data_IF_322641246927
#
_entry.id   IF_322641246927
#
_cell.length_a   1.000
_cell.length_b   1.000
_cell.length_c   1.000
_cell.angle_alpha   90.00
_cell.angle_beta   90.00
_cell.angle_gamma   90.00
#
_symmetry.space_group_name_H-M   'P 1'
#
loop_
_entity.id
_entity.type
_entity.pdbx_description
1 polymer ?
#
# COMPACT_ATOMS: atom_id res chain seq x y z
N UNK A 1 -8.27 1.74 -23.30
CA UNK A 1 -8.96 1.89 -25.03
C UNK A 1 -7.73 3.23 -25.53
N UNK A 2 -7.84 2.71 -26.62
CA UNK A 2 -7.03 3.98 -28.20
C UNK A 2 -7.75 4.42 -28.82
N UNK A 3 -7.59 5.28 -29.97
CA UNK A 3 -8.10 5.96 -31.00
C UNK A 3 -7.07 5.52 -31.76
N UNK A 4 -7.68 5.27 -33.32
CA UNK A 4 -6.47 5.00 -34.76
C UNK A 4 -7.57 6.25 -35.39
N UNK A 5 -6.58 7.46 -36.42
CA UNK A 5 -7.34 8.61 -36.84
C UNK A 5 -6.30 8.14 -38.21
N UNK A 6 -6.78 8.15 -39.46
CA UNK A 6 -6.67 8.32 -40.55
C UNK A 6 -7.33 7.69 -41.70
N UNK A 7 -6.68 8.08 -43.09
CA UNK A 7 -7.67 7.76 -44.38
C UNK A 7 -7.82 6.36 -44.92
N UNK A 8 -7.29 5.43 -44.11
CA UNK A 8 -7.31 4.08 -44.34
C UNK A 8 -8.65 3.35 -44.11
N UNK A 9 -9.21 2.48 -45.21
CA UNK A 9 -10.36 2.11 -45.03
C UNK A 9 -10.04 1.07 -43.80
N UNK A 10 -9.59 0.22 -43.70
CA UNK A 10 -9.64 -0.18 -42.51
C UNK A 10 -7.71 -0.20 -42.01
N UNK A 11 -7.62 -1.22 -40.91
CA UNK A 11 -6.21 -1.24 -40.14
C UNK A 11 -6.35 -2.04 -39.42
N UNK A 12 -5.34 -2.70 -39.01
CA UNK A 12 -5.12 -3.68 -38.36
C UNK A 12 -3.93 -3.36 -37.14
N UNK A 13 -4.67 -3.65 -36.05
CA UNK A 13 -3.88 -3.58 -34.50
C UNK A 13 -3.26 -4.31 -34.12
N UNK A 14 -2.72 -4.51 -33.58
CA UNK A 14 -1.80 -5.38 -32.44
C UNK A 14 -1.44 -5.00 -31.38
N UNK A 15 -1.39 -5.52 -30.03
CA UNK A 15 -0.91 -4.90 -29.14
C UNK A 15 0.76 -6.03 -28.42
N UNK A 16 1.86 -5.92 -28.67
CA UNK A 16 2.56 -6.74 -27.92
C UNK A 16 2.90 -6.34 -26.26
N UNK A 17 3.45 -7.30 -25.52
CA UNK A 17 4.42 -7.24 -24.52
C UNK A 17 5.79 -7.98 -25.30
N UNK A 18 6.67 -6.75 -24.86
CA UNK A 18 7.99 -7.29 -25.30
C UNK A 18 8.20 -7.52 -26.43
N UNK A 19 7.28 -7.58 -27.41
CA UNK A 19 7.68 -7.91 -28.98
C UNK A 19 6.50 -9.16 -29.28
N UNK A 20 6.24 -9.75 -27.86
CA UNK A 20 5.52 -10.63 -28.50
C UNK A 20 3.68 -10.51 -28.21
N UNK A 21 3.34 -10.88 -29.19
CA UNK A 21 1.71 -10.52 -29.88
C UNK A 21 1.09 -11.17 -28.56
N UNK A 22 0.15 -10.21 -27.41
CA UNK A 22 -0.64 -10.47 -26.87
C UNK A 22 -1.96 -10.36 -27.43
N UNK A 23 -2.73 -9.27 -28.27
CA UNK A 23 -4.05 -9.02 -28.49
C UNK A 23 -3.41 -8.44 -30.20
N UNK A 24 -4.81 -8.92 -31.28
CA UNK A 24 -5.00 -8.40 -32.33
C UNK A 24 -6.41 -8.08 -32.94
N UNK A 25 -6.90 -6.70 -33.87
CA UNK A 25 -7.94 -6.83 -34.28
C UNK A 25 -8.09 -5.95 -36.05
N UNK A 26 -8.97 -6.10 -36.64
CA UNK A 26 -9.30 -5.46 -37.24
C UNK A 26 -10.14 -4.48 -37.56
N UNK A 27 -9.95 -3.31 -37.92
CA UNK A 27 -11.19 -2.04 -37.71
C UNK A 27 -10.81 -1.53 -38.85
N UNK A 28 -12.72 -1.62 -39.18
CA UNK A 28 -13.15 -0.60 -40.82
C UNK A 28 -13.00 1.16 -40.25
N UNK A 29 -12.23 1.91 -40.85
CA UNK A 29 -12.26 3.47 -40.04
C UNK A 29 -13.96 4.27 -40.58
N UNK A 30 -14.88 4.63 -39.91
CA UNK A 30 -15.67 5.30 -40.01
C UNK A 30 -15.47 6.48 -39.39
N UNK A 31 -15.71 7.50 -40.56
CA UNK A 31 -15.22 9.01 -40.26
C UNK A 31 -13.86 9.01 -40.11
N UNK A 32 -12.66 8.51 -41.05
CA UNK A 32 -11.33 8.44 -40.37
C UNK A 32 -10.64 8.02 -39.43
N UNK A 33 -11.80 7.33 -38.11
CA UNK A 33 -11.29 6.85 -37.37
C UNK A 33 -11.52 5.65 -36.75
N UNK A 34 -11.33 4.84 -35.60
CA UNK A 34 -11.65 3.59 -35.37
C UNK A 34 -11.17 3.65 -33.57
N UNK A 35 -12.20 3.26 -33.23
CA UNK A 35 -11.71 3.62 -31.31
C UNK A 35 -11.82 2.02 -30.83
N UNK A 36 -10.54 1.36 -30.43
CA UNK A 36 -10.26 -0.22 -29.78
C UNK A 36 -10.49 0.00 -28.47
N UNK A 37 -10.73 -0.56 -27.93
CA UNK A 37 -10.94 -1.00 -26.24
C UNK A 37 -10.55 -2.90 -25.76
N UNK A 38 -10.06 -3.18 -25.39
CA UNK A 38 -8.71 -3.96 -25.41
C UNK A 38 -8.83 -4.41 -23.65
N UNK A 39 -9.33 -5.25 -22.91
CA UNK A 39 -9.40 -5.61 -22.15
C UNK A 39 -7.95 -5.87 -21.16
N UNK A 40 -7.76 -5.20 -20.01
CA UNK A 40 -6.33 -4.99 -20.02
C UNK A 40 -5.80 -6.45 -19.64
N UNK A 41 -6.63 -7.36 -19.08
CA UNK A 41 -6.58 -8.95 -19.07
C UNK A 41 -5.88 -9.66 -20.36
N UNK A 42 -6.55 -9.19 -21.17
CA UNK A 42 -5.60 -9.47 -22.95
C UNK A 42 -4.59 -9.44 -23.17
N UNK A 43 -3.58 -8.43 -22.73
CA UNK A 43 -2.33 -7.38 -22.59
C UNK A 43 -1.26 -7.81 -21.67
N UNK A 44 -2.27 -7.76 -20.06
CA UNK A 44 -1.06 -7.84 -19.20
C UNK A 44 -0.05 -8.98 -18.61
N UNK A 45 0.96 -8.42 -18.18
CA UNK A 45 2.03 -9.64 -18.03
C UNK A 45 2.68 -10.06 -17.19
N UNK A 46 2.27 -8.67 -16.63
CA UNK A 46 3.65 -7.85 -15.33
C UNK A 46 3.40 -6.16 -15.34
N UNK A 47 4.27 -5.99 -14.32
CA UNK A 47 4.67 -4.60 -14.12
C UNK A 47 5.19 -4.28 -15.39
N UNK A 48 4.80 -3.20 -15.90
CA UNK A 48 5.75 -2.06 -16.65
C UNK A 48 7.45 -1.65 -16.31
N UNK A 49 6.94 -1.15 -14.87
CA UNK A 49 8.27 -0.69 -13.68
C UNK A 49 8.47 -1.96 -12.97
N UNK A 50 9.97 -2.04 -12.45
CA UNK A 50 10.43 -2.65 -11.50
C UNK A 50 11.35 -1.73 -10.62
N UNK A 51 11.50 -2.20 -9.50
CA UNK A 51 12.40 -1.52 -8.41
C UNK A 51 13.77 -2.33 -8.72
N UNK A 52 15.15 -1.88 -7.99
CA UNK A 52 16.35 -2.80 -7.88
C UNK A 52 16.78 -2.07 -6.70
N UNK A 53 18.02 -2.97 -6.61
CA UNK A 53 18.44 -3.16 -5.47
C UNK A 53 18.82 -1.47 -4.41
N UNK A 54 18.08 -0.44 -5.37
CA UNK A 54 18.56 0.73 -4.72
C UNK A 54 17.83 2.31 -5.08
N UNK A 55 16.66 1.55 -6.26
CA UNK A 55 16.01 2.98 -6.79
C UNK A 55 14.84 2.08 -7.57
N UNK A 56 14.01 2.90 -7.93
CA UNK A 56 12.70 2.45 -8.83
C UNK A 56 12.75 3.22 -9.95
N UNK A 57 13.35 2.57 -10.65
CA UNK A 57 13.57 3.77 -12.21
C UNK A 57 12.15 3.53 -12.68
N UNK A 58 11.78 4.45 -13.53
CA UNK A 58 10.67 4.85 -14.59
C UNK A 58 11.07 3.99 -15.87
N UNK A 59 12.03 3.30 -16.26
CA UNK A 59 12.49 2.77 -17.56
C UNK A 59 11.91 1.21 -17.71
N UNK A 60 10.70 1.41 -18.31
CA UNK A 60 10.34 -0.06 -18.45
C UNK A 60 11.01 -1.39 -18.83
N UNK A 61 10.65 -2.46 -17.36
CA UNK A 61 11.01 -4.11 -17.42
C UNK A 61 10.56 -4.56 -18.93
N UNK A 62 8.82 -3.99 -19.25
CA UNK A 62 7.97 -4.95 -19.80
C UNK A 62 7.89 -3.74 -20.73
N UNK A 63 7.95 -3.46 -22.09
CA UNK A 63 7.49 -2.94 -23.35
C UNK A 63 6.44 -3.22 -23.70
N UNK A 64 5.19 -2.42 -23.25
CA UNK A 64 3.95 -2.45 -23.84
C UNK A 64 3.27 -1.57 -25.09
N UNK A 65 3.69 -2.33 -26.27
CA UNK A 65 3.44 -1.63 -27.54
C UNK A 65 2.21 -1.73 -28.43
N UNK A 66 1.35 -0.55 -28.70
CA UNK A 66 0.14 -0.63 -30.09
C UNK A 66 0.76 -0.65 -31.61
N UNK A 67 1.29 -1.36 -32.02
CA UNK A 67 1.07 -1.50 -33.55
C UNK A 67 -0.06 -1.33 -34.39
N UNK A 68 -0.18 -0.71 -35.52
CA UNK A 68 -1.18 -0.14 -36.59
C UNK A 68 -0.26 -0.25 -37.62
N UNK A 69 -1.03 -0.99 -38.80
CA UNK A 69 -0.66 -1.32 -40.07
C UNK A 69 -1.81 -1.10 -40.99
N UNK A 70 -1.94 -0.68 -41.84
CA UNK A 70 -2.50 -0.71 -42.91
C UNK A 70 -1.79 -0.60 -44.86
N UNK A 71 -1.78 -1.78 -45.28
CA UNK A 71 -0.95 -2.01 -46.43
C UNK A 71 0.69 -2.14 -45.58
N UNK A 72 1.01 -1.38 -46.99
CA UNK A 72 2.82 -1.55 -46.16
C UNK A 72 2.86 -0.37 -45.11
N UNK A 73 2.35 0.10 -44.83
CA UNK A 73 2.57 1.18 -43.26
C UNK A 73 2.07 0.54 -42.53
N UNK A 74 3.01 1.06 -41.55
CA UNK A 74 3.00 0.53 -39.89
C UNK A 74 3.19 1.68 -38.84
N UNK A 75 2.56 2.06 -37.89
CA UNK A 75 3.06 3.40 -36.78
C UNK A 75 2.65 2.54 -35.97
N UNK A 76 3.34 2.56 -34.91
CA UNK A 76 4.01 2.11 -33.67
C UNK A 76 3.39 3.52 -32.24
N UNK A 77 2.95 2.88 -31.34
CA UNK A 77 3.14 3.87 -29.80
C UNK A 77 3.40 3.00 -28.95
N UNK A 78 3.65 3.44 -28.03
CA UNK A 78 4.13 3.41 -26.67
C UNK A 78 2.78 2.98 -25.85
N UNK A 79 1.98 1.90 -24.44
CA UNK A 79 1.62 2.32 -23.61
C UNK A 79 2.33 2.78 -22.78
N UNK A 80 1.42 3.80 -22.13
CA UNK A 80 2.62 4.75 -20.97
C UNK A 80 2.24 3.61 -20.00
N UNK A 81 3.69 3.52 -19.81
CA UNK A 81 4.37 2.32 -18.32
C UNK A 81 3.45 2.31 -16.94
N UNK A 82 3.05 3.66 -16.53
CA UNK A 82 2.21 3.55 -15.37
C UNK A 82 0.93 2.83 -15.76
N UNK A 83 0.37 3.08 -16.44
CA UNK A 83 -1.15 2.01 -17.21
C UNK A 83 -0.93 0.65 -16.94
N UNK A 84 0.60 0.47 -17.04
CA UNK A 84 0.86 -1.39 -17.05
C UNK A 84 1.49 -1.59 -15.82
N UNK A 85 1.71 -0.60 -14.61
CA UNK A 85 2.26 -0.60 -13.60
C UNK A 85 1.14 -0.71 -12.81
N UNK A 86 0.72 -2.08 -12.31
CA UNK A 86 -0.74 -2.31 -11.54
C UNK A 86 -0.56 -3.54 -10.36
N UNK A 87 0.13 -4.37 -10.33
CA UNK A 87 0.37 -5.09 -9.37
C UNK A 87 1.23 -4.58 -8.00
N UNK A 88 0.99 -4.56 -6.78
CA UNK A 88 1.86 -4.21 -5.64
C UNK A 88 2.78 -5.14 -5.35
N UNK A 89 4.15 -5.36 -4.97
CA UNK A 89 4.92 -6.45 -4.71
C UNK A 89 5.80 -6.02 -3.40
N UNK A 90 5.63 -5.15 -2.58
CA UNK A 90 6.33 -4.63 -1.60
C UNK A 90 5.72 -3.82 -0.27
N UNK A 91 5.83 -3.69 0.61
CA UNK A 91 5.06 -2.88 1.42
C UNK A 91 6.36 -2.55 2.74
N UNK A 92 5.65 -1.33 3.31
CA UNK A 92 6.59 -1.08 4.86
C UNK A 92 6.09 -0.85 5.81
N UNK A 93 6.02 -0.55 7.33
CA UNK A 93 5.44 -0.08 7.98
C UNK A 93 6.33 0.97 8.98
N UNK A 94 5.56 1.55 9.36
CA UNK A 94 5.76 2.84 10.16
C UNK A 94 5.44 2.90 11.37
N UNK A 95 5.94 2.84 12.78
CA UNK A 95 5.16 3.19 13.92
C UNK A 95 5.28 4.45 14.52
N UNK A 96 3.98 5.44 15.04
CA UNK A 96 4.79 6.49 15.70
C UNK A 96 4.10 6.69 17.04
N UNK A 97 4.60 6.66 18.24
CA UNK A 97 3.98 6.76 19.46
C UNK A 97 3.01 8.32 19.76
N UNK A 98 1.96 7.65 19.92
CA UNK A 98 0.71 8.86 20.50
C UNK A 98 0.88 9.07 22.40
N UNK A 99 1.29 10.35 22.63
CA UNK A 99 1.38 10.43 24.14
C UNK A 99 0.36 11.43 24.96
N UNK A 100 -0.31 10.86 25.89
CA UNK A 100 -0.72 11.84 26.81
C UNK A 100 -0.51 12.69 28.15
N UNK A 101 -1.08 13.97 28.19
CA UNK A 101 -0.30 14.27 29.44
C UNK A 101 -1.11 14.99 30.38
N UNK A 102 -0.70 14.49 31.77
CA UNK A 102 -1.88 15.01 32.64
C UNK A 102 -1.46 15.76 33.83
N UNK A 103 -2.24 16.53 34.56
CA UNK A 103 -1.46 16.96 35.99
C UNK A 103 -1.74 16.12 36.81
N UNK A 104 -0.57 15.66 37.79
CA UNK A 104 -0.77 15.03 38.85
C UNK A 104 -0.45 15.61 40.13
N UNK A 105 -1.40 15.87 40.65
CA UNK A 105 -1.25 16.60 42.13
C UNK A 105 -1.14 15.53 42.99
N UNK A 106 -0.34 15.46 44.21
CA UNK A 106 0.69 15.00 44.93
C UNK A 106 0.20 16.04 46.55
N UNK A 107 -0.48 15.78 47.73
CA UNK A 107 -0.97 16.23 49.06
C UNK A 107 0.24 15.95 49.37
N UNK A 108 0.94 16.80 49.70
CA UNK A 108 2.17 16.94 50.99
C UNK A 108 1.95 17.97 52.34
N UNK A 109 2.84 17.56 53.24
CA UNK A 109 2.30 18.72 54.27
C UNK A 109 2.96 19.70 53.94
N UNK A 110 3.15 20.34 53.09
CA UNK A 110 4.07 21.29 52.64
C UNK A 110 3.06 22.18 51.97
N UNK A 111 1.85 21.35 50.87
CA UNK A 111 0.96 21.81 50.04
C UNK A 111 0.72 20.73 48.79
N UNK A 112 0.25 21.16 47.77
CA UNK A 112 -0.02 20.15 46.84
C UNK A 112 1.11 20.80 45.79
N UNK A 113 1.89 19.61 45.33
CA UNK A 113 2.40 20.01 44.64
C UNK A 113 2.03 19.10 43.28
N UNK A 114 2.33 19.78 42.04
CA UNK A 114 1.53 18.82 41.18
C UNK A 114 2.63 19.00 39.88
N UNK A 115 2.78 17.65 39.23
CA UNK A 115 3.53 17.81 38.18
C UNK A 115 2.66 17.02 36.69
N UNK A 116 3.16 18.00 35.92
CA UNK A 116 2.58 16.92 34.26
C UNK A 116 3.80 15.96 33.73
N UNK A 117 3.01 14.23 34.12
CA UNK A 117 3.18 13.52 33.53
C UNK A 117 2.69 13.21 31.67
N UNK A 118 3.52 12.71 31.08
CA UNK A 118 3.58 12.36 29.87
C UNK A 118 3.55 10.97 29.88
N UNK A 119 2.68 10.20 29.57
CA UNK A 119 2.83 8.91 29.15
C UNK A 119 2.22 8.58 27.68
N UNK A 120 2.85 6.92 27.14
CA UNK A 120 2.30 6.78 25.81
C UNK A 120 1.17 6.24 25.96
N UNK A 121 -0.17 6.46 25.33
CA UNK A 121 -1.53 6.26 25.04
C UNK A 121 -1.57 5.22 24.10
N UNK A 122 -0.50 5.47 22.96
CA UNK A 122 -1.03 3.92 21.63
C UNK A 122 0.24 4.32 20.82
N UNK A 123 -0.23 3.56 19.65
CA UNK A 123 0.49 3.70 18.54
C UNK A 123 -0.11 4.50 17.87
N UNK A 124 0.51 5.37 15.87
CA UNK A 124 -0.17 5.26 14.96
C UNK A 124 0.65 4.43 14.18
N UNK A 125 -0.01 3.43 13.29
CA UNK A 125 0.58 2.71 12.73
C UNK A 125 0.23 3.42 10.79
N UNK A 126 1.34 3.53 10.04
CA UNK A 126 1.65 4.19 9.01
C UNK A 126 1.73 2.69 8.37
N UNK A 127 1.28 2.67 6.92
CA UNK A 127 1.77 1.21 6.06
C UNK A 127 1.90 2.15 4.57
N UNK A 128 2.93 1.33 4.12
CA UNK A 128 3.72 1.71 2.75
C UNK A 128 2.89 0.82 1.70
N UNK A 129 2.41 0.79 0.77
CA UNK A 129 2.36 -0.30 -0.47
C UNK A 129 2.83 0.50 -1.79
N UNK A 130 3.57 -0.90 -2.64
CA UNK A 130 3.61 -0.26 -3.88
C UNK A 130 4.54 -1.19 -4.54
N UNK A 131 5.93 -0.75 -5.18
CA UNK A 131 6.96 -1.39 -5.69
C UNK A 131 8.32 -0.12 -4.78
N UNK A 132 9.17 -0.83 -3.84
CA UNK A 132 10.16 -0.67 -3.14
C UNK A 132 11.19 -1.50 -3.67
N UNK A 133 12.32 -0.48 -3.24
CA UNK A 133 13.85 -1.01 -3.75
C UNK A 133 13.87 -2.45 -2.73
N UNK A 134 14.96 -3.21 -3.46
CA UNK A 134 15.17 -4.65 -2.35
C UNK A 134 16.01 -4.14 -1.10
N UNK A 135 16.91 -2.74 -1.43
CA UNK A 135 17.18 -3.15 0.08
C UNK A 135 16.54 -1.72 0.99
N UNK A 136 15.23 -1.91 0.75
CA UNK A 136 13.94 -1.35 1.70
C UNK A 136 14.28 -2.52 2.43
N UNK A 137 14.13 -1.88 4.29
CA UNK A 137 14.52 -2.66 5.74
C UNK A 137 13.66 -1.84 6.25
N UNK A 138 13.26 -2.23 7.65
CA UNK A 138 12.63 -1.85 8.52
C UNK A 138 13.81 -1.40 9.78
N UNK A 139 14.03 -0.59 10.27
CA UNK A 139 14.96 0.17 11.30
C UNK A 139 14.33 0.73 12.65
N UNK A 140 15.33 0.50 13.37
CA UNK A 140 15.62 1.03 14.58
C UNK A 140 14.48 2.38 14.89
N UNK A 141 13.58 2.33 16.03
CA UNK A 141 12.61 3.70 15.95
C UNK A 141 11.77 3.35 15.64
N UNK A 142 11.37 2.37 14.76
CA UNK A 142 9.83 1.98 14.47
C UNK A 142 9.59 2.57 13.06
N UNK A 143 10.92 2.73 12.25
CA UNK A 143 10.32 3.08 10.56
C UNK A 143 11.20 2.19 9.65
N UNK A 144 11.77 3.00 8.53
CA UNK A 144 12.28 1.85 7.47
C UNK A 144 12.89 3.04 6.72
N UNK A 145 14.16 2.25 5.95
CA UNK A 145 14.95 3.11 5.22
C UNK A 145 13.93 4.40 3.77
N UNK A 146 14.47 4.89 3.62
CA UNK A 146 13.94 6.12 1.92
C UNK A 146 13.32 4.99 1.00
N UNK A 147 11.92 4.77 1.31
CA UNK A 147 12.27 3.63 -0.11
C UNK A 147 12.07 4.59 -1.35
N UNK A 148 11.74 5.74 -1.28
CA UNK A 148 11.53 6.36 -2.97
C UNK A 148 10.87 5.32 -3.74
N UNK A 149 9.62 4.94 -3.42
CA UNK A 149 9.00 3.78 -4.12
C UNK A 149 7.98 4.39 -5.28
N UNK A 150 7.69 2.98 -6.47
CA UNK A 150 6.63 4.00 -7.11
C UNK A 150 5.36 3.19 -6.52
N UNK A 151 4.20 4.65 -6.30
CA UNK A 151 2.73 4.33 -5.96
C UNK A 151 2.32 3.58 -6.86
N UNK A 152 1.09 2.40 -6.68
CA UNK A 152 0.48 2.21 -7.57
C UNK A 152 -0.78 2.47 -7.71
N UNK A 153 -1.31 3.01 -8.55
CA UNK A 153 -3.22 3.04 -9.18
C UNK A 153 -3.96 1.48 -9.51
N UNK A 154 -4.12 0.98 -8.88
CA UNK A 154 -4.30 -0.82 -9.04
C UNK A 154 -5.32 -1.00 -8.15
N UNK A 155 -6.07 -2.19 -8.65
CA UNK A 155 -6.61 -2.83 -7.65
C UNK A 155 -6.23 -3.73 -6.71
N UNK A 156 -6.00 -3.53 -5.46
CA UNK A 156 -5.57 -4.16 -4.34
C UNK A 156 -6.37 -3.70 -2.91
N UNK A 157 -6.03 -4.81 -1.92
CA UNK A 157 -6.23 -4.84 -0.62
C UNK A 157 -5.15 -5.40 0.26
N UNK A 158 -5.63 -4.54 1.03
CA UNK A 158 -3.96 -4.25 2.36
C UNK A 158 -4.54 -4.04 3.56
N UNK A 159 -4.32 -5.76 4.69
CA UNK A 159 -4.45 -5.82 6.07
C UNK A 159 -2.98 -5.74 6.69
N UNK A 160 -3.66 -5.44 7.90
CA UNK A 160 -2.45 -5.47 8.91
C UNK A 160 -3.10 -6.43 10.08
N UNK A 161 -1.94 -7.13 10.38
CA UNK A 161 -2.08 -8.42 11.84
C UNK A 161 -1.09 -7.93 12.45
N UNK A 162 -0.96 -7.55 13.53
CA UNK A 162 0.10 -7.44 14.92
C UNK A 162 0.44 -8.83 16.17
N UNK A 163 1.08 -9.10 15.99
CA UNK A 163 1.52 -10.39 16.84
C UNK A 163 2.86 -10.21 17.54
N UNK A 164 2.16 -10.91 18.85
CA UNK A 164 3.02 -10.59 20.28
C UNK A 164 4.04 -12.41 19.82
N UNK A 165 4.73 -12.30 18.95
CA UNK A 165 5.64 -14.18 19.27
C UNK A 165 4.97 -14.55 17.78
N UNK A 166 4.39 -15.51 18.23
CA UNK A 166 2.94 -16.49 17.81
C UNK A 166 1.88 -16.04 17.40
N UNK A 167 1.35 -15.01 19.02
CA UNK A 167 -0.34 -14.92 19.25
C UNK A 167 -0.52 -13.64 18.43
N UNK A 168 -1.55 -13.29 17.61
CA UNK A 168 -1.88 -12.53 17.09
C UNK A 168 -2.65 -11.89 18.31
N UNK A 169 -2.38 -10.37 18.51
CA UNK A 169 -2.52 -9.59 19.84
C UNK A 169 -3.62 -8.37 19.19
N UNK A 170 -4.17 -8.11 17.79
CA UNK A 170 -4.16 -7.35 16.77
C UNK A 170 -4.44 -7.52 15.66
N UNK A 171 -5.21 -7.23 15.04
CA UNK A 171 -5.92 -7.57 13.70
C UNK A 171 -6.50 -9.42 13.75
N UNK A 172 -7.14 -9.80 12.31
CA UNK A 172 -7.45 -10.90 11.72
C UNK A 172 -7.32 -10.82 10.11
N UNK A 173 -6.63 -12.13 9.68
CA UNK A 173 -6.19 -12.01 8.42
C UNK A 173 -7.35 -12.53 7.99
N UNK A 174 -8.37 -11.74 6.61
CA UNK A 174 -9.38 -11.94 6.16
C UNK A 174 -8.84 -12.42 4.92
N UNK A 175 -9.54 -14.00 4.99
CA UNK A 175 -10.02 -14.43 3.64
C UNK A 175 -11.35 -14.18 3.03
N UNK A 176 -11.96 -12.79 3.16
CA UNK A 176 -13.20 -12.45 3.43
C UNK A 176 -13.30 -10.72 2.83
N UNK A 177 -12.67 -10.04 3.12
CA UNK A 177 -12.22 -9.09 2.88
C UNK A 177 -12.72 -7.92 4.49
N UNK A 178 -12.63 -6.71 4.19
CA UNK A 178 -13.26 -6.10 5.41
C UNK A 178 -14.43 -6.18 6.33
N UNK A 179 -13.57 -6.94 7.56
CA UNK A 179 -14.63 -7.83 8.38
C UNK A 179 -15.84 -6.36 9.17
N UNK A 180 -16.80 -7.13 9.29
CA UNK A 180 -18.54 -6.17 9.72
C UNK A 180 -18.22 -5.72 11.28
N UNK A 181 -16.69 -5.99 11.89
CA UNK A 181 -16.56 -5.29 12.82
C UNK A 181 -16.56 -3.79 12.85
N UNK A 182 -17.17 -3.01 13.51
CA UNK A 182 -17.49 -1.53 13.62
C UNK A 182 -16.23 -0.59 13.88
N UNK A 183 -15.17 -1.34 13.98
CA UNK A 183 -14.20 -0.37 14.76
C UNK A 183 -12.90 -0.08 13.60
N UNK A 184 -13.53 -0.29 12.14
CA UNK A 184 -12.23 0.52 11.57
C UNK A 184 -10.88 -1.05 11.86
N UNK A 185 -11.21 -2.30 11.56
CA UNK A 185 -10.26 -2.93 11.17
C UNK A 185 -8.89 -2.74 10.03
N UNK A 186 -7.91 -2.78 10.39
CA UNK A 186 -6.74 -2.16 9.81
C UNK A 186 -6.53 -2.93 8.24
N UNK A 187 -7.47 -2.43 7.72
CA UNK A 187 -7.79 -2.79 6.15
C UNK A 187 -8.37 -1.81 5.21
N UNK A 188 -7.44 -1.79 4.08
CA UNK A 188 -7.31 -0.85 3.01
C UNK A 188 -8.24 -1.72 2.20
N UNK A 189 -9.06 -1.14 1.10
CA UNK A 189 -9.36 -1.64 -0.16
C UNK A 189 -9.08 -0.14 -1.16
N UNK A 190 -8.22 -0.56 -2.29
CA UNK A 190 -7.56 0.35 -3.29
C UNK A 190 -8.64 -0.15 -4.82
N UNK A 191 -9.22 0.68 -4.71
CA UNK A 191 -10.17 0.31 -6.65
C UNK A 191 -9.60 1.69 -7.62
N UNK A 192 -8.10 1.58 -8.28
CA UNK A 192 -7.79 2.30 -9.25
C UNK A 192 -7.27 3.43 -8.27
N UNK A 193 -7.99 4.79 -8.44
CA UNK A 193 -7.43 5.85 -7.77
C UNK A 193 -7.92 6.23 -6.48
N UNK A 194 -9.13 5.45 -5.96
CA UNK A 194 -9.91 5.25 -4.75
C UNK A 194 -9.30 4.25 -3.76
N UNK A 195 -8.99 4.85 -2.55
CA UNK A 195 -8.58 4.06 -1.26
C UNK A 195 -9.99 4.37 -0.24
N UNK A 196 -10.31 3.51 0.12
CA UNK A 196 -11.05 3.02 0.93
C UNK A 196 -10.65 2.48 2.57
N UNK A 197 -11.07 2.62 3.93
CA UNK A 197 -10.84 2.10 5.16
C UNK A 197 -12.06 1.32 5.30
N UNK A 198 -11.74 0.41 6.31
CA UNK A 198 -13.15 -0.29 6.55
C UNK A 198 -14.10 0.16 7.11
N UNK A 199 -13.91 1.52 7.79
CA UNK A 199 -15.25 2.60 8.29
C UNK A 199 -15.16 3.17 7.36
N UNK A 200 -15.04 2.67 5.56
CA UNK A 200 -15.73 3.39 4.84
C UNK A 200 -15.18 4.89 4.23
N UNK A 201 -14.04 5.68 5.15
CA UNK A 201 -13.34 6.42 5.02
C UNK A 201 -12.43 6.53 4.03
N UNK A 202 -12.99 7.53 2.91
CA UNK A 202 -11.62 7.96 2.04
C UNK A 202 -9.88 8.01 2.57
N UNK A 203 -9.55 7.34 1.64
CA UNK A 203 -7.76 7.31 2.23
C UNK A 203 -6.81 7.18 1.15
N UNK A 204 -6.31 8.81 1.22
CA UNK A 204 -5.50 9.12 0.14
C UNK A 204 -4.64 8.16 -0.12
N UNK A 205 -4.74 8.44 -1.79
CA UNK A 205 -3.30 7.26 -2.48
C UNK A 205 -2.09 8.23 -2.69
N UNK A 206 -1.45 8.45 -1.60
CA UNK A 206 -0.09 8.73 -1.72
C UNK A 206 1.12 8.22 -1.58
N UNK A 207 0.68 6.70 -1.74
CA UNK A 207 2.33 5.76 -1.13
C UNK A 207 1.95 5.31 0.09
N UNK A 208 1.21 6.72 1.30
CA UNK A 208 1.26 6.02 2.83
C UNK A 208 -0.37 5.87 3.05
N UNK A 209 -0.56 5.08 3.89
CA UNK A 209 -2.15 4.86 4.26
C UNK A 209 -1.63 4.72 6.11
N UNK A 210 -2.57 5.60 5.96
CA UNK A 210 -2.31 5.45 8.02
C UNK A 210 -3.92 4.57 7.91
N UNK A 211 -3.47 3.35 9.05
CA UNK A 211 -4.35 2.02 9.18
C UNK A 211 -4.96 2.82 10.56
N UNK A 212 -6.25 2.42 10.32
CA UNK A 212 -7.19 2.56 11.19
C UNK A 212 -7.19 1.34 12.47
N UNK A 213 -7.64 2.87 13.63
CA UNK A 213 -7.21 2.11 14.72
C UNK A 213 -8.61 2.80 15.76
N UNK A 214 -8.86 1.51 16.68
CA UNK A 214 -10.08 1.93 17.74
C UNK A 214 -9.89 3.29 18.59
N UNK A 215 -9.01 3.87 18.52
CA UNK A 215 -8.76 5.15 19.32
C UNK A 215 -9.08 6.20 18.41
N UNK A 216 -8.97 7.66 19.24
CA UNK A 216 -8.75 9.05 18.24
C UNK A 216 -8.14 10.16 19.37
N UNK A 217 -7.20 10.34 18.72
CA UNK A 217 -6.51 11.89 19.80
C UNK A 217 -7.63 13.04 19.46
N UNK A 218 -7.38 13.95 20.05
CA UNK A 218 -6.90 15.40 20.21
C UNK A 218 -7.70 15.45 18.79
N UNK A 219 -7.04 15.66 18.18
CA UNK A 219 -7.19 16.03 16.43
C UNK A 219 -7.87 15.17 15.59
N UNK A 220 -8.35 14.03 15.93
CA UNK A 220 -9.23 13.54 14.79
C UNK A 220 -8.31 11.98 14.33
N UNK A 221 -7.16 11.72 15.02
CA UNK A 221 -6.51 10.80 14.57
C UNK A 221 -6.25 9.68 14.82
N UNK A 222 -6.95 8.70 14.22
CA UNK A 222 -6.79 7.40 14.76
C UNK A 222 -5.64 6.57 14.83
N UNK A 223 -5.39 5.78 16.22
CA UNK A 223 -4.88 5.01 16.65
C UNK A 223 -4.99 3.56 17.75
N UNK A 224 -3.75 3.28 17.27
CA UNK A 224 -4.07 1.69 18.43
C UNK A 224 -3.35 1.87 19.51
N UNK A 225 -4.92 2.09 20.80
CA UNK A 225 -4.21 2.16 22.04
C UNK A 225 -3.50 1.02 22.62
N UNK A 226 -2.66 1.09 23.62
CA UNK A 226 -1.90 0.03 24.72
C UNK A 226 -3.03 -1.25 24.94
N UNK A 227 -4.23 -0.86 25.22
CA UNK A 227 -5.32 -1.82 25.97
C UNK A 227 -5.43 -2.77 24.67
N UNK A 228 -5.79 -1.72 23.83
CA UNK A 228 -6.21 -3.17 22.53
C UNK A 228 -5.15 -4.38 21.82
N UNK A 229 -3.64 -3.40 22.11
CA UNK A 229 -2.78 -4.90 21.40
C UNK A 229 -1.70 -5.05 22.26
N UNK A 230 -1.15 -3.79 23.33
CA UNK A 230 0.07 -4.10 23.50
C UNK A 230 -0.46 -5.44 25.26
N UNK A 231 0.46 -6.14 25.65
CA UNK A 231 0.45 -7.66 26.67
C UNK A 231 1.63 -7.13 27.57
N UNK A 232 2.71 -7.33 27.09
CA UNK A 232 3.98 -7.02 28.01
C UNK A 232 5.00 -6.47 26.98
N UNK A 233 5.76 -6.31 27.42
CA UNK A 233 7.74 -5.98 27.15
C UNK A 233 8.16 -6.96 25.96
N UNK A 234 8.40 -7.00 24.79
CA UNK A 234 8.90 -8.34 23.73
C UNK A 234 8.87 -7.59 22.15
N UNK A 235 9.30 -8.37 21.66
CA UNK A 235 8.83 -8.61 20.38
C UNK A 235 7.32 -8.05 19.64
N UNK A 236 7.36 -7.59 19.08
CA UNK A 236 5.88 -7.45 18.10
C UNK A 236 6.33 -7.07 16.64
N UNK A 237 5.80 -8.26 15.78
CA UNK A 237 5.58 -8.33 14.04
C UNK A 237 4.07 -7.66 13.72
N UNK A 238 4.56 -6.96 12.71
CA UNK A 238 3.44 -6.05 11.91
C UNK A 238 3.38 -6.83 10.35
N UNK A 239 2.83 -7.90 10.71
CA UNK A 239 2.44 -8.75 9.23
C UNK A 239 1.24 -7.87 8.40
N UNK A 240 1.97 -7.70 7.34
CA UNK A 240 1.22 -7.01 6.22
C UNK A 240 1.03 -8.11 5.08
N UNK A 241 -0.48 -7.97 4.94
CA UNK A 241 -0.67 -8.90 3.58
C UNK A 241 -1.19 -8.12 2.74
N UNK A 242 -0.96 -7.80 1.13
CA UNK A 242 -1.31 -7.74 0.00
C UNK A 242 -2.36 -8.46 -0.86
N UNK A 243 -2.89 -8.10 -1.37
CA UNK A 243 -4.14 -9.07 -1.89
C UNK A 243 -3.87 -8.27 -3.24
N UNK A 244 -3.39 -8.55 -4.27
CA UNK A 244 -3.98 -7.51 -5.72
C UNK A 244 -4.96 -8.33 -6.30
N UNK A 245 -5.74 -7.92 -7.21
CA UNK A 245 -6.89 -8.67 -8.26
C UNK A 245 -6.40 -8.27 -8.91
N UNK A 246 -6.35 -9.12 -10.05
CA UNK A 246 -5.48 -9.15 -10.72
C UNK A 246 -6.33 -9.56 -12.06
N UNK A 247 -6.03 -8.83 -13.68
CA UNK A 247 -6.88 -8.52 -14.57
C UNK A 247 -7.59 -9.48 -15.16
N UNK A 248 -7.21 -11.04 -15.10
CA UNK A 248 -7.41 -12.24 -15.06
C UNK A 248 -8.61 -12.48 -14.19
N UNK A 249 -8.44 -11.83 -12.62
CA UNK A 249 -9.48 -12.14 -12.22
C UNK A 249 -9.01 -13.34 -10.74
N UNK A 250 -8.00 -13.26 -11.39
CA UNK A 250 -6.85 -14.59 -10.21
C UNK A 250 -6.34 -13.47 -9.21
N UNK A 251 -6.04 -14.01 -7.86
CA UNK A 251 -5.67 -12.86 -7.09
C UNK A 251 -4.37 -13.14 -6.82
N UNK A 252 -3.37 -12.52 -6.40
CA UNK A 252 -1.93 -12.30 -6.27
C UNK A 252 -1.47 -12.32 -4.76
N UNK A 253 -1.20 -12.46 -3.85
CA UNK A 253 -1.43 -12.48 -2.01
C UNK A 253 0.14 -12.64 -2.18
N UNK A 254 0.45 -11.70 -1.35
CA UNK A 254 2.07 -11.62 -0.48
C UNK A 254 2.06 -10.71 0.42
N UNK A 255 2.23 -11.80 1.10
CA UNK A 255 2.79 -11.25 2.84
C UNK A 255 4.06 -11.35 3.42
N UNK A 256 4.20 -10.23 4.61
CA UNK A 256 5.67 -9.79 4.58
C UNK A 256 5.39 -9.62 6.33
N UNK A 257 6.04 -10.58 6.61
CA UNK A 257 5.64 -11.12 8.11
C UNK A 257 7.42 -10.59 8.79
N UNK A 258 8.45 -10.16 8.11
CA UNK A 258 9.52 -9.92 8.67
C UNK A 258 9.87 -8.33 9.04
N UNK A 259 8.41 -7.60 9.72
CA UNK A 259 8.77 -6.60 10.12
C UNK A 259 8.26 -6.66 11.80
N UNK A 260 9.09 -6.03 12.69
CA UNK A 260 8.83 -6.29 14.15
C UNK A 260 10.04 -5.37 15.05
N UNK A 261 9.47 -4.55 15.82
CA UNK A 261 10.14 -4.27 16.79
C UNK A 261 10.12 -4.28 18.28
N UNK A 262 10.31 -4.35 18.94
CA UNK A 262 11.10 -4.63 20.65
C UNK A 262 10.37 -3.52 21.26
N UNK A 263 8.84 -3.70 21.46
CA UNK A 263 8.24 -2.84 22.38
C UNK A 263 8.10 -2.98 23.90
N UNK A 264 8.57 -1.74 24.37
CA UNK A 264 8.56 -1.90 25.88
C UNK A 264 7.89 -0.47 26.42
N UNK A 265 7.00 -0.58 26.66
CA UNK A 265 6.04 0.46 27.42
C UNK A 265 5.93 0.36 28.85
N UNK A 266 5.87 -0.55 29.48
CA UNK A 266 5.89 -0.56 31.07
C UNK A 266 7.05 0.22 31.66
N UNK A 267 8.04 0.11 30.93
CA UNK A 267 9.54 0.69 31.75
C UNK A 267 9.98 1.87 31.13
N UNK A 268 9.25 2.30 30.19
CA UNK A 268 9.77 3.48 29.76
C UNK A 268 8.49 4.45 28.59
N UNK A 269 7.47 5.03 29.54
CA UNK A 269 6.58 6.01 29.49
C UNK A 269 6.81 6.96 29.66
N UNK A 270 7.73 7.72 29.20
CA UNK A 270 8.39 9.25 29.46
C UNK A 270 9.34 9.10 27.99
N UNK A 271 9.68 8.20 28.10
CA UNK A 271 10.84 8.15 26.66
C UNK A 271 12.43 8.68 26.53
N UNK A 272 13.06 8.82 25.63
CA UNK A 272 12.98 8.58 24.17
C UNK A 272 13.13 6.65 24.31
N UNK A 273 11.76 6.50 23.21
CA UNK A 273 11.38 4.72 23.10
C UNK A 273 12.38 4.15 21.70
N UNK A 274 13.26 3.30 21.91
CA UNK A 274 14.79 2.73 21.37
C UNK A 274 13.55 2.33 20.12
N UNK A 275 12.74 1.14 20.07
CA UNK A 275 11.85 0.68 19.52
C UNK A 275 12.84 -0.28 18.47
N UNK A 276 13.62 -1.40 19.09
CA UNK A 276 15.00 -2.22 18.07
C UNK A 276 14.00 -3.06 17.44
N UNK A 277 15.16 -3.13 15.96
CA UNK A 277 14.42 -4.14 15.43
C UNK A 277 14.45 -5.34 15.78
N UNK A 278 13.37 -6.52 15.68
CA UNK A 278 13.27 -7.93 15.78
C UNK A 278 12.85 -8.55 14.64
#
# INVERSE_FOLDING_TARGET
SFRVIGSANSVDAVITADGVKKWSATKELSSESARFTVPISEIFVGNAWQCNSGSCPTTPVIEYMISVSSGDNTQTAEINPEFMTREVLDSGVKISTVTVSENECTSTPQGEECETVTEIDGIVVEMMAGLLPTSHEHLDGGGHTDANGIWIEGDYTLELVIKEGNTVVYGQSSSQGCPTSSNGFPYIEVSGTTATSCGGDSVSINGWFAMPGPATDQVGTEYLDLETFYGDDGCYMFQVTITNTLSSGEELIIVQDDVGWELDFDQNKEGPWAMETC
#
